data_IF_390432652969
#
_entry.id   IF_390432652969
#
_cell.length_a   1.000
_cell.length_b   1.000
_cell.length_c   1.000
_cell.angle_alpha   90.00
_cell.angle_beta   90.00
_cell.angle_gamma   90.00
#
_symmetry.space_group_name_H-M   'P 1'
#
loop_
_entity.id
_entity.type
_entity.pdbx_description
1 polymer ?
#
# COMPACT_ATOMS: atom_id res chain seq x y z
N UNK A 1 13.18 34.11 -31.06
CA UNK A 1 11.90 33.49 -30.43
C UNK A 1 11.97 31.96 -29.76
N UNK A 2 12.79 31.62 -29.55
CA UNK A 2 12.92 30.69 -28.95
C UNK A 2 13.34 30.18 -27.30
N UNK A 3 13.39 31.44 -26.57
CA UNK A 3 13.63 31.21 -25.16
C UNK A 3 12.52 31.49 -23.95
N UNK A 4 11.67 31.90 -24.68
CA UNK A 4 10.20 31.72 -24.08
C UNK A 4 9.24 30.77 -23.81
N UNK A 5 9.43 30.01 -24.76
CA UNK A 5 9.12 28.33 -24.22
C UNK A 5 9.49 27.63 -23.72
N UNK A 6 10.62 27.86 -23.43
CA UNK A 6 11.81 26.52 -22.75
C UNK A 6 11.20 27.01 -20.90
N UNK A 7 10.95 28.14 -20.44
CA UNK A 7 10.73 28.60 -19.13
C UNK A 7 9.51 28.26 -19.02
N UNK A 8 8.27 28.25 -20.06
CA UNK A 8 7.14 27.62 -19.45
C UNK A 8 6.72 26.31 -19.71
N UNK A 9 7.66 25.64 -20.30
CA UNK A 9 7.43 23.95 -20.05
C UNK A 9 7.73 24.02 -18.50
N UNK A 10 8.83 24.37 -18.18
CA UNK A 10 9.63 24.36 -16.70
C UNK A 10 8.73 24.38 -15.41
N UNK A 11 8.32 25.75 -15.74
CA UNK A 11 7.21 25.85 -14.69
C UNK A 11 5.67 24.91 -14.63
N UNK A 12 5.00 24.71 -15.76
CA UNK A 12 4.33 23.37 -16.33
C UNK A 12 4.55 22.10 -15.17
N UNK A 13 6.08 21.65 -15.75
CA UNK A 13 6.42 20.86 -15.17
C UNK A 13 6.39 20.74 -13.46
N UNK A 14 7.21 21.67 -13.01
CA UNK A 14 6.86 21.97 -11.75
C UNK A 14 5.66 22.18 -10.99
N UNK A 15 5.06 22.89 -11.63
CA UNK A 15 3.17 22.57 -11.12
C UNK A 15 2.89 21.66 -11.04
N UNK A 16 2.98 20.39 -12.22
CA UNK A 16 2.71 19.17 -11.75
C UNK A 16 3.24 17.80 -10.79
N UNK A 17 4.56 18.53 -10.74
CA UNK A 17 5.24 17.72 -9.66
C UNK A 17 5.12 18.35 -8.46
N UNK A 18 4.76 19.52 -8.24
CA UNK A 18 3.98 20.28 -6.60
C UNK A 18 2.93 20.04 -6.03
N UNK A 19 1.83 19.43 -7.46
CA UNK A 19 0.19 19.32 -6.29
C UNK A 19 0.35 17.63 -5.59
N UNK A 20 1.05 17.08 -5.24
CA UNK A 20 0.95 15.77 -4.62
C UNK A 20 1.72 16.88 -3.13
N UNK A 21 0.45 17.59 -2.57
CA UNK A 21 0.80 17.77 -1.42
C UNK A 21 0.51 16.72 -0.42
N UNK A 22 1.73 16.47 0.09
CA UNK A 22 2.12 15.13 0.99
C UNK A 22 1.30 15.30 2.24
N UNK A 23 0.80 14.65 2.21
CA UNK A 23 -0.28 14.53 3.88
C UNK A 23 0.33 14.72 4.68
N UNK A 24 0.80 16.09 4.77
CA UNK A 24 1.22 16.46 6.78
C UNK A 24 -0.06 16.23 7.40
N UNK A 25 -0.22 15.66 8.28
CA UNK A 25 -1.46 15.57 8.95
C UNK A 25 -1.27 16.91 10.08
N UNK A 26 -2.12 18.15 10.26
CA UNK A 26 -2.26 19.36 11.27
C UNK A 26 -2.92 18.75 11.77
N UNK A 27 -2.75 18.66 13.14
CA UNK A 27 -3.22 18.17 14.58
C UNK A 27 -4.14 19.35 14.93
N UNK A 28 -5.49 18.46 15.00
CA UNK A 28 -6.90 18.95 15.51
C UNK A 28 -6.86 19.37 16.88
N UNK A 29 -6.50 20.11 17.48
CA UNK A 29 -5.98 20.42 18.79
C UNK A 29 -7.23 20.30 19.83
N UNK A 30 -8.75 20.46 19.14
CA UNK A 30 -9.89 20.11 20.05
C UNK A 30 -10.16 18.51 19.77
N UNK A 31 -9.90 17.94 18.71
CA UNK A 31 -10.26 16.72 18.52
C UNK A 31 -8.73 15.74 19.32
N UNK A 32 -7.66 16.17 19.13
CA UNK A 32 -6.79 15.55 19.77
C UNK A 32 -7.03 15.45 21.39
N UNK A 33 -7.57 16.84 22.23
CA UNK A 33 -7.89 16.72 23.24
C UNK A 33 -8.87 15.85 23.76
N UNK A 34 -9.90 16.04 23.40
CA UNK A 34 -10.75 14.73 23.20
C UNK A 34 -10.63 12.94 23.14
N UNK A 35 -9.88 12.38 22.02
CA UNK A 35 -8.94 11.64 22.04
C UNK A 35 -8.33 11.36 23.63
N UNK A 36 -7.38 12.10 23.84
CA UNK A 36 -6.42 12.18 25.08
C UNK A 36 -7.27 11.82 26.25
N UNK A 37 -8.66 12.35 26.60
CA UNK A 37 -9.09 12.70 27.51
C UNK A 37 -9.99 10.88 27.31
N UNK A 38 -10.30 10.55 26.48
CA UNK A 38 -10.67 9.07 26.78
C UNK A 38 -9.56 7.97 27.14
N UNK A 39 -8.50 8.40 27.21
CA UNK A 39 -7.29 7.55 27.67
C UNK A 39 -7.20 7.82 29.01
N UNK A 40 -7.90 8.65 29.56
CA UNK A 40 -8.03 9.01 31.22
C UNK A 40 -8.70 7.58 32.10
N UNK A 41 -7.74 7.33 33.09
CA UNK A 41 -7.76 6.35 33.84
C UNK A 41 -9.37 6.57 34.67
N UNK A 42 -9.24 8.07 35.17
CA UNK A 42 -9.83 8.56 36.25
C UNK A 42 -11.67 8.84 35.58
N UNK A 43 -11.22 8.58 33.60
CA UNK A 43 -12.34 9.30 33.65
C UNK A 43 -14.07 8.47 33.75
N UNK A 44 -15.23 9.25 34.27
CA UNK A 44 -16.61 8.71 34.88
C UNK A 44 -17.24 8.27 33.67
N UNK A 45 -17.93 6.95 33.35
CA UNK A 45 -18.55 6.11 32.60
C UNK A 45 -19.19 6.87 31.89
N UNK A 46 -19.86 8.07 32.43
CA UNK A 46 -20.58 9.15 31.95
C UNK A 46 -19.98 10.08 30.83
N UNK A 47 -18.62 10.61 31.33
CA UNK A 47 -18.10 11.75 30.25
C UNK A 47 -17.65 10.77 29.24
N UNK A 48 -17.44 9.27 29.75
CA UNK A 48 -16.75 8.61 28.88
C UNK A 48 -17.39 9.03 27.23
N UNK A 49 -18.96 8.04 27.84
CA UNK A 49 -20.10 7.96 26.59
C UNK A 49 -20.36 9.43 25.95
N UNK A 50 -20.29 10.54 26.72
CA UNK A 50 -20.82 12.27 26.44
C UNK A 50 -19.54 12.58 25.71
N UNK A 51 -18.64 12.06 26.11
CA UNK A 51 -17.52 12.31 25.25
C UNK A 51 -16.79 11.73 23.82
N UNK A 52 -16.86 9.82 23.71
CA UNK A 52 -17.01 9.12 22.48
C UNK A 52 -18.68 9.44 21.73
N UNK A 53 -19.68 10.06 21.78
CA UNK A 53 -20.55 10.89 21.36
C UNK A 53 -20.18 11.91 20.32
N UNK A 54 -19.52 12.91 21.20
CA UNK A 54 -19.04 13.92 20.52
C UNK A 54 -17.85 14.27 19.40
N UNK A 55 -17.16 13.17 19.40
CA UNK A 55 -16.44 12.92 19.04
C UNK A 55 -16.49 12.21 17.52
N UNK A 56 -17.97 10.77 17.69
CA UNK A 56 -18.23 10.49 16.75
C UNK A 56 -19.35 11.09 16.05
N UNK A 57 -19.94 12.17 16.39
CA UNK A 57 -20.80 13.33 15.23
C UNK A 57 -19.90 14.26 15.38
N UNK A 58 -18.38 14.25 15.06
CA UNK A 58 -17.51 15.32 14.31
C UNK A 58 -17.34 13.97 12.94
N UNK A 59 -17.10 13.01 13.63
CA UNK A 59 -16.67 11.67 12.27
C UNK A 59 -17.98 12.26 11.00
N UNK A 60 -19.21 12.11 11.43
CA UNK A 60 -20.24 12.48 10.38
C UNK A 60 -20.33 14.36 9.93
N UNK A 61 -19.53 14.31 10.45
CA UNK A 61 -19.48 15.82 9.52
C UNK A 61 -18.11 16.14 8.51
N UNK A 62 -17.27 15.40 9.06
CA UNK A 62 -15.45 15.55 8.79
C UNK A 62 -14.98 14.09 8.55
N UNK A 63 -15.62 13.33 7.54
CA UNK A 63 -14.89 11.89 7.88
C UNK A 63 -13.51 11.35 7.61
N UNK A 64 -13.20 12.36 6.45
CA UNK A 64 -11.79 12.00 6.18
C UNK A 64 -10.86 12.72 7.35
N UNK A 65 -11.11 13.62 7.74
CA UNK A 65 -10.21 14.49 8.58
C UNK A 65 -10.23 13.80 9.98
N UNK A 66 -11.13 13.48 10.48
CA UNK A 66 -11.52 12.45 11.30
C UNK A 66 -10.77 10.77 11.31
N UNK A 67 -10.31 10.33 10.22
CA UNK A 67 -9.13 9.18 9.86
C UNK A 67 -8.52 10.16 10.10
N UNK A 68 -7.42 11.06 9.45
CA UNK A 68 -6.42 11.58 9.66
C UNK A 68 -5.80 11.75 11.46
N UNK A 69 -7.18 12.26 12.21
CA UNK A 69 -6.71 12.59 13.68
C UNK A 69 -6.70 11.57 14.27
N UNK A 70 -6.98 10.54 13.94
CA UNK A 70 -7.27 9.25 14.59
C UNK A 70 -5.67 8.37 14.37
N UNK A 71 -4.87 8.14 12.92
CA UNK A 71 -3.92 7.87 12.60
C UNK A 71 -2.63 8.93 13.20
N UNK A 72 -2.58 9.78 13.26
CA UNK A 72 -1.89 11.22 14.31
C UNK A 72 -1.77 10.74 15.27
N UNK A 73 -3.45 10.45 16.44
CA UNK A 73 -3.48 10.48 17.75
C UNK A 73 -2.47 8.84 17.84
N UNK A 74 -2.64 7.79 17.02
CA UNK A 74 -2.24 6.74 16.99
C UNK A 74 -0.53 6.90 17.24
N UNK A 75 -0.03 7.58 15.97
CA UNK A 75 1.47 7.76 15.91
C UNK A 75 1.85 7.86 16.70
N UNK A 76 1.53 8.77 17.59
CA UNK A 76 1.92 9.76 18.54
C UNK A 76 1.50 9.84 20.22
N UNK A 77 1.00 8.55 20.44
CA UNK A 77 0.71 8.26 21.61
C UNK A 77 1.53 7.61 22.28
N UNK A 78 1.42 8.41 23.63
CA UNK A 78 2.58 8.55 24.75
C UNK A 78 2.45 6.81 25.83
N UNK A 79 1.35 6.80 25.89
CA UNK A 79 1.26 5.43 26.64
C UNK A 79 0.25 4.43 26.13
N UNK A 80 0.46 3.57 26.88
CA UNK A 80 -0.68 2.25 25.85
C UNK A 80 -2.12 2.19 25.54
N UNK A 81 -2.34 3.11 26.41
CA UNK A 81 -3.49 3.60 26.58
C UNK A 81 -4.40 4.26 25.78
N UNK A 82 -3.49 5.42 25.29
CA UNK A 82 -3.82 6.73 24.22
C UNK A 82 -3.52 5.66 23.15
N UNK A 83 -2.49 4.61 22.77
CA UNK A 83 -2.63 4.10 21.76
C UNK A 83 -3.59 3.26 21.28
N UNK A 84 -4.63 2.90 22.33
CA UNK A 84 -5.76 1.74 22.14
C UNK A 84 -7.31 2.64 21.61
N UNK A 85 -6.91 4.30 22.20
CA UNK A 85 -8.19 5.02 21.62
C UNK A 85 -8.87 5.23 20.60
N UNK A 86 -7.89 4.86 19.41
CA UNK A 86 -8.45 5.02 18.27
C UNK A 86 -9.09 3.93 17.77
N UNK A 87 -8.41 2.62 18.01
CA UNK A 87 -9.41 1.56 17.98
C UNK A 87 -10.87 1.34 18.63
N UNK A 88 -10.53 1.19 19.58
CA UNK A 88 -12.02 1.54 20.59
C UNK A 88 -12.95 2.89 19.67
N UNK A 89 -12.50 4.07 19.00
CA UNK A 89 -13.30 4.69 18.94
C UNK A 89 -13.63 4.29 17.35
N UNK A 90 -12.89 3.38 16.73
CA UNK A 90 -13.46 2.86 15.42
C UNK A 90 -14.15 1.71 15.53
N UNK A 91 -14.02 0.98 16.67
CA UNK A 91 -15.45 -0.30 17.26
C UNK A 91 -16.16 0.13 17.68
N UNK A 92 -16.63 1.22 18.28
CA UNK A 92 -17.93 2.37 18.60
C UNK A 92 -18.45 3.22 16.98
N UNK A 93 -17.78 3.10 16.02
CA UNK A 93 -17.85 3.69 14.82
C UNK A 93 -18.90 2.91 14.03
N UNK A 94 -20.02 3.38 13.42
CA UNK A 94 -21.43 2.82 12.19
C UNK A 94 -19.97 2.86 10.95
N UNK A 95 -18.61 2.79 10.69
CA UNK A 95 -17.99 2.88 9.76
C UNK A 95 -17.80 1.65 8.95
N UNK A 96 -17.45 1.32 7.93
CA UNK A 96 -17.45 0.04 7.31
C UNK A 96 -15.74 0.22 7.27
N UNK A 97 -14.78 -1.15 7.48
CA UNK A 97 -13.66 -1.50 7.20
C UNK A 97 -13.18 -0.57 6.07
N UNK A 98 -14.08 -1.30 4.68
CA UNK A 98 -14.02 -0.28 3.35
C UNK A 98 -13.86 1.42 3.69
N UNK A 99 -14.18 2.18 4.10
CA UNK A 99 -14.57 3.00 4.46
C UNK A 99 -13.31 4.15 5.27
N UNK A 100 -12.82 2.89 6.34
CA UNK A 100 -11.08 3.33 7.11
C UNK A 100 -10.21 3.31 5.82
N UNK A 101 -10.20 2.18 5.05
CA UNK A 101 -8.84 2.06 4.24
C UNK A 101 -9.15 3.00 2.76
N UNK A 102 -10.02 3.40 2.25
CA UNK A 102 -10.00 4.61 1.37
C UNK A 102 -10.04 5.87 2.07
N UNK A 103 -10.12 6.13 3.28
CA UNK A 103 -9.44 7.60 3.93
C UNK A 103 -8.26 7.84 4.26
N UNK A 104 -7.61 6.71 4.78
CA UNK A 104 -6.56 6.09 5.58
C UNK A 104 -5.34 6.38 4.08
N UNK A 105 -5.43 5.78 3.41
CA UNK A 105 -4.58 5.00 2.52
C UNK A 105 -3.77 6.41 1.98
N UNK A 106 -4.21 7.31 1.29
CA UNK A 106 -3.20 8.28 1.20
C UNK A 106 -2.08 8.89 1.80
N UNK A 107 -2.47 8.21 3.36
CA UNK A 107 -1.54 8.79 4.54
C UNK A 107 0.08 7.67 4.58
N UNK A 108 -0.41 7.02 3.46
CA UNK A 108 0.83 5.82 3.23
C UNK A 108 2.05 7.07 2.20
N UNK A 109 1.01 7.65 1.60
CA UNK A 109 2.63 9.14 0.86
C UNK A 109 2.91 10.16 2.08
N UNK A 110 2.72 10.26 3.10
CA UNK A 110 3.34 11.34 4.09
C UNK A 110 4.96 11.18 3.85
N UNK A 111 5.32 12.04 4.49
CA UNK A 111 6.77 12.49 4.63
C UNK A 111 6.81 12.08 6.59
N UNK A 112 5.73 12.04 7.10
CA UNK A 112 6.03 11.85 8.49
C UNK A 112 6.01 10.00 8.80
N UNK A 113 7.49 9.13 9.08
CA UNK A 113 7.55 7.81 9.07
C UNK A 113 6.87 7.24 9.98
N UNK A 114 6.34 8.15 11.23
CA UNK A 114 5.20 7.82 12.23
C UNK A 114 3.46 7.22 11.60
N UNK A 115 3.54 8.44 10.98
CA UNK A 115 2.25 8.26 10.58
C UNK A 115 1.79 7.03 9.50
N UNK A 116 3.02 7.05 8.40
CA UNK A 116 3.26 5.96 7.41
C UNK A 116 3.49 4.53 8.05
N UNK A 117 3.95 4.66 9.24
CA UNK A 117 4.27 3.08 10.07
C UNK A 117 2.39 2.72 10.80
N UNK A 118 2.09 3.70 11.17
CA UNK A 118 0.97 3.03 11.65
C UNK A 118 -0.32 3.08 10.65
N UNK A 119 -0.40 3.49 9.60
CA UNK A 119 -1.05 3.91 8.14
C UNK A 119 -1.11 2.31 7.86
N UNK A 120 0.23 1.81 7.58
CA UNK A 120 0.78 0.31 7.08
C UNK A 120 0.28 -0.58 7.91
N UNK A 121 0.30 -0.09 9.73
CA UNK A 121 -0.30 -1.32 11.34
C UNK A 121 -1.55 -1.48 10.66
N UNK A 122 -2.72 -0.49 10.28
CA UNK A 122 -4.22 -0.60 9.83
C UNK A 122 -4.13 -1.02 9.16
N UNK A 123 -4.20 -0.75 7.65
CA UNK A 123 -3.99 -1.63 6.71
C UNK A 123 -3.54 -2.94 6.65
N UNK A 124 -2.86 -2.94 7.25
CA UNK A 124 -2.58 -5.08 7.69
C UNK A 124 -3.63 -5.61 8.35
N UNK A 125 -3.98 -5.02 9.35
CA UNK A 125 -5.33 -5.44 10.26
C UNK A 125 -6.48 -5.66 9.47
N UNK A 126 -6.39 -4.89 8.55
CA UNK A 126 -7.90 -4.69 8.26
C UNK A 126 -8.06 -5.72 6.57
N UNK A 127 -6.56 -5.76 6.06
CA UNK A 127 -6.19 -7.05 4.61
C UNK A 127 -5.76 -8.39 5.53
N UNK A 128 -5.68 -8.80 6.59
CA UNK A 128 -5.85 -9.99 7.38
C UNK A 128 -7.25 -10.57 7.30
N UNK A 129 -7.38 -11.64 6.59
CA UNK A 129 -9.03 -12.14 6.80
C UNK A 129 -8.57 -13.37 8.14
N UNK A 130 -10.35 -13.13 8.75
CA UNK A 130 -10.06 -13.69 10.47
C UNK A 130 -10.07 -15.41 10.41
N UNK A 131 -9.65 -16.01 9.27
CA UNK A 131 -8.53 -17.49 9.37
C UNK A 131 -7.72 -17.83 8.52
N UNK A 132 -7.14 -16.89 7.71
CA UNK A 132 -6.21 -16.91 6.46
C UNK A 132 -5.25 -16.20 6.67
N UNK A 133 -3.87 -16.96 6.81
CA UNK A 133 -2.35 -15.93 6.99
C UNK A 133 -2.45 -15.39 5.69
N UNK A 134 -3.68 -14.98 4.80
CA UNK A 134 -3.16 -14.44 3.56
C UNK A 134 -3.89 -13.09 3.64
N UNK A 135 -2.91 -12.03 2.93
CA UNK A 135 -3.70 -10.89 3.05
C UNK A 135 -4.61 -10.57 1.56
N UNK A 136 -5.88 -9.62 1.44
CA UNK A 136 -6.51 -9.46 0.73
C UNK A 136 -6.92 -8.06 0.46
N UNK A 137 -6.25 -7.92 -0.40
CA UNK A 137 -5.88 -6.08 -1.69
C UNK A 137 -7.03 -5.97 -2.46
N UNK A 138 -8.18 -6.47 -2.42
CA UNK A 138 -9.23 -6.47 -3.21
C UNK A 138 -9.91 -5.09 -2.77
N UNK A 139 -10.20 -4.86 -1.63
CA UNK A 139 -10.72 -3.23 -1.76
C UNK A 139 -10.19 -2.19 -2.14
N UNK A 140 -8.75 -2.67 -2.66
CA UNK A 140 -7.81 -1.80 -3.65
C UNK A 140 -8.25 -1.26 -5.46
N UNK A 141 -8.74 -2.73 -5.97
CA UNK A 141 -9.26 -2.84 -6.74
C UNK A 141 -9.73 -1.51 -7.91
N UNK A 142 -10.88 -0.49 -7.62
CA UNK A 142 -10.97 0.43 -8.19
C UNK A 142 -10.18 1.52 -8.06
N UNK A 143 -9.62 1.50 -7.01
CA UNK A 143 -8.53 2.83 -7.01
C UNK A 143 -7.15 2.34 -8.07
N UNK A 144 -6.67 0.98 -7.74
CA UNK A 144 -5.90 0.65 -8.52
C UNK A 144 -6.04 0.72 -10.49
N UNK A 145 -7.10 0.11 -10.93
CA UNK A 145 -8.01 0.67 -11.75
C UNK A 145 -8.12 1.81 -12.51
N UNK A 146 -8.40 2.68 -11.54
CA UNK A 146 -8.28 4.35 -12.16
C UNK A 146 -7.16 4.69 -12.03
N UNK A 147 -5.43 4.54 -11.18
CA UNK A 147 -4.40 4.47 -11.48
C UNK A 147 -3.76 3.76 -12.55
N UNK A 148 -4.23 2.32 -13.03
CA UNK A 148 -3.65 2.22 -13.69
C UNK A 148 -3.75 2.72 -15.93
N UNK A 149 -5.16 3.21 -15.27
CA UNK A 149 -5.83 3.92 -16.64
C UNK A 149 -5.09 5.05 -17.03
N UNK A 150 -4.84 5.49 -15.93
CA UNK A 150 -4.51 7.12 -16.03
C UNK A 150 -2.66 6.48 -16.60
N UNK A 151 -2.11 5.63 -15.66
CA UNK A 151 -0.49 5.50 -15.97
C UNK A 151 -0.18 4.74 -16.72
N UNK A 152 -1.45 4.50 -17.97
CA UNK A 152 -0.76 4.10 -19.34
C UNK A 152 -0.15 4.78 -19.92
N UNK A 153 -0.57 5.97 -19.96
CA UNK A 153 -0.07 6.96 -20.82
C UNK A 153 1.44 7.68 -20.15
N UNK A 154 2.08 7.68 -19.22
CA UNK A 154 2.95 8.66 -18.74
C UNK A 154 3.66 6.87 -17.18
N UNK A 155 3.39 5.71 -17.47
CA UNK A 155 4.24 5.01 -16.91
C UNK A 155 4.63 4.64 -15.34
N UNK A 156 3.91 5.72 -14.65
CA UNK A 156 3.64 5.73 -12.95
C UNK A 156 2.21 5.46 -12.63
N UNK A 157 2.06 4.85 -12.08
CA UNK A 157 1.00 4.80 -10.45
C UNK A 157 0.65 6.14 -10.03
N UNK A 158 -0.72 6.43 -9.70
CA UNK A 158 -1.18 7.33 -8.85
C UNK A 158 -1.20 6.36 -7.53
N UNK A 159 -0.70 6.79 -6.60
CA UNK A 159 -0.64 5.89 -5.04
C UNK A 159 0.79 5.07 -4.98
N UNK A 160 1.80 5.24 -5.29
CA UNK A 160 3.03 4.72 -4.90
C UNK A 160 3.13 3.84 -4.12
N UNK A 161 2.90 4.88 -2.78
CA UNK A 161 2.98 4.69 -1.38
C UNK A 161 2.35 3.09 -1.02
N UNK A 162 1.10 3.00 -1.88
CA UNK A 162 0.15 2.09 -1.50
C UNK A 162 0.81 0.64 -2.34
N UNK A 163 0.97 0.67 -4.28
CA UNK A 163 1.62 -0.12 -4.30
C UNK A 163 2.85 -0.90 -3.59
N UNK A 164 3.74 0.20 -3.02
CA UNK A 164 5.06 -0.66 -2.32
C UNK A 164 4.01 -1.29 -1.49
N UNK A 165 3.07 -0.75 -0.55
CA UNK A 165 2.95 -1.21 0.49
C UNK A 165 2.44 -3.44 -0.18
N UNK A 166 1.40 -3.17 -0.76
CA UNK A 166 0.91 -4.27 -1.20
C UNK A 166 2.16 -5.13 -1.65
N UNK A 167 2.99 -4.71 -2.52
CA UNK A 167 4.05 -5.45 -3.38
C UNK A 167 5.04 -6.19 -1.95
N UNK A 168 5.26 -5.23 -1.35
CA UNK A 168 6.15 -5.38 0.08
C UNK A 168 5.84 -6.72 1.12
N UNK A 169 4.29 -6.69 1.10
CA UNK A 169 3.97 -8.07 1.99
C UNK A 169 3.03 -8.66 1.53
N UNK A 170 2.95 -8.99 0.10
CA UNK A 170 1.99 -9.54 -0.71
C UNK A 170 2.36 -9.58 -2.15
N UNK A 171 3.46 -10.05 -2.40
CA UNK A 171 3.46 -10.03 -4.18
C UNK A 171 2.49 -10.70 -4.88
N UNK A 172 2.07 -11.75 -4.02
CA UNK A 172 1.46 -12.67 -4.54
C UNK A 172 -0.27 -12.68 -4.96
N UNK A 173 -0.39 -11.82 -4.30
CA UNK A 173 -2.00 -11.07 -4.16
C UNK A 173 -2.11 -9.83 -4.43
N UNK A 174 -0.61 -9.21 -4.51
CA UNK A 174 -0.84 -8.04 -5.25
C UNK A 174 -0.30 -7.99 -6.62
N UNK A 175 0.07 -8.76 -7.47
CA UNK A 175 0.21 -9.32 -8.97
C UNK A 175 -1.38 -9.49 -9.47
N UNK A 176 -2.13 -10.29 -8.40
CA UNK A 176 -3.47 -11.03 -8.80
C UNK A 176 -4.79 -9.04 -8.72
N UNK A 177 -4.50 -8.78 -8.16
CA UNK A 177 -5.14 -7.21 -7.87
C UNK A 177 -5.36 -6.29 -9.10
N UNK A 178 -3.52 -6.19 -9.63
CA UNK A 178 -3.17 -5.72 -10.60
C UNK A 178 -3.84 -6.28 -12.01
N UNK A 179 -3.74 -7.74 -11.86
CA UNK A 179 -4.46 -8.05 -12.59
C UNK A 179 -5.51 -8.20 -13.47
N UNK A 180 -6.86 -8.41 -12.22
CA UNK A 180 -8.45 -7.70 -12.04
C UNK A 180 -8.64 -6.22 -12.50
N UNK A 181 -7.17 -5.26 -12.17
CA UNK A 181 -7.77 -4.23 -12.27
C UNK A 181 -7.38 -3.86 -13.56
N UNK A 182 -6.48 -4.08 -14.80
CA UNK A 182 -5.22 -4.24 -15.83
C UNK A 182 -6.26 -4.00 -16.75
N UNK A 183 -7.54 -4.74 -17.12
CA UNK A 183 -8.34 -4.88 -18.17
C UNK A 183 -7.36 -5.05 -19.56
N UNK A 184 -6.65 -6.04 -19.04
CA UNK A 184 -5.91 -6.49 -20.52
C UNK A 184 -6.18 -7.99 -21.28
N UNK A 185 -5.37 -8.65 -22.55
CA UNK A 185 -6.24 -9.44 -23.03
C UNK A 185 -5.80 -11.07 -22.44
N UNK A 186 -6.71 -11.69 -22.36
CA UNK A 186 -6.92 -12.64 -21.51
C UNK A 186 -5.53 -13.70 -21.81
N UNK A 187 -4.88 -13.63 -23.15
CA UNK A 187 -3.99 -14.49 -23.31
C UNK A 187 -2.46 -13.99 -21.55
N UNK A 188 -2.39 -12.22 -21.90
CA UNK A 188 -1.93 -11.82 -21.16
C UNK A 188 -1.77 -12.36 -19.54
N UNK A 189 -3.48 -11.94 -19.21
CA UNK A 189 -3.75 -12.54 -17.97
C UNK A 189 -3.22 -13.87 -17.42
N UNK A 190 -3.52 -14.78 -18.51
CA UNK A 190 -3.14 -16.32 -18.20
C UNK A 190 -1.79 -16.25 -18.15
N UNK A 191 -0.62 -15.98 -18.81
CA UNK A 191 0.46 -15.59 -18.66
C UNK A 191 1.02 -15.02 -17.29
N UNK A 192 0.26 -14.11 -16.67
CA UNK A 192 0.83 -13.60 -15.15
C UNK A 192 0.36 -14.35 -14.17
N UNK A 193 -1.05 -14.89 -14.48
CA UNK A 193 -1.33 -15.92 -13.18
C UNK A 193 -0.99 -17.49 -13.41
N UNK A 194 0.15 -17.60 -14.42
CA UNK A 194 0.36 -19.18 -14.66
C UNK A 194 1.90 -18.78 -14.12
N UNK A 195 2.58 -17.68 -14.30
CA UNK A 195 4.17 -17.64 -13.99
C UNK A 195 3.44 -17.55 -12.23
N UNK A 196 2.79 -16.60 -11.68
CA UNK A 196 2.43 -16.72 -10.32
C UNK A 196 1.91 -18.24 -9.84
N UNK A 197 1.46 -18.65 -10.29
CA UNK A 197 0.98 -20.05 -10.12
C UNK A 197 2.11 -20.79 -9.73
N UNK A 198 3.08 -21.06 -10.48
CA UNK A 198 4.31 -21.60 -10.63
C UNK A 198 5.51 -21.30 -9.30
N UNK A 199 5.59 -19.51 -9.44
CA UNK A 199 6.50 -19.17 -8.06
C UNK A 199 5.78 -19.93 -6.68
N UNK A 200 4.40 -19.62 -6.75
CA UNK A 200 3.79 -19.88 -5.46
C UNK A 200 4.16 -21.44 -5.42
N UNK A 201 3.86 -22.81 -6.30
CA UNK A 201 3.96 -24.31 -6.13
C UNK A 201 5.54 -24.30 -5.56
N UNK A 202 6.53 -23.47 -6.25
CA UNK A 202 7.56 -23.78 -6.02
C UNK A 202 8.06 -22.87 -4.20
N UNK A 203 7.71 -22.00 -4.11
CA UNK A 203 8.09 -21.33 -2.52
C UNK A 203 7.63 -22.78 -2.00
N UNK A 204 6.04 -23.04 -2.03
CA UNK A 204 5.50 -24.14 -0.86
C UNK A 204 5.96 -25.28 -0.94
N UNK A 205 6.28 -25.73 -1.88
CA UNK A 205 7.53 -27.14 -2.22
C UNK A 205 8.93 -26.95 -1.48
N UNK A 206 9.57 -25.66 -1.77
CA UNK A 206 10.71 -25.54 -1.30
C UNK A 206 10.24 -25.71 0.11
N UNK A 207 9.55 -24.54 1.50
CA UNK A 207 9.16 -24.44 2.42
C UNK A 207 8.86 -25.72 3.24
N UNK A 208 8.08 -26.91 2.20
CA UNK A 208 7.74 -28.53 3.05
C UNK A 208 8.85 -28.88 2.55
N UNK A 209 10.04 -28.54 1.89
CA UNK A 209 10.94 -29.48 2.21
C UNK A 209 10.60 -31.08 1.15
N UNK A 210 9.50 -30.77 -0.23
CA UNK A 210 9.53 -31.55 -1.55
C UNK A 210 9.97 -31.46 -2.47
N UNK A 211 10.68 -32.15 -2.99
CA UNK A 211 11.45 -31.81 -4.44
C UNK A 211 10.75 -31.29 -5.35
N UNK A 212 11.48 -30.16 -5.72
CA UNK A 212 10.94 -29.11 -6.70
C UNK A 212 11.77 -28.39 -7.74
N UNK A 213 12.71 -28.96 -7.94
CA UNK A 213 13.98 -28.96 -8.76
C UNK A 213 12.92 -28.72 -10.16
N UNK A 214 12.19 -28.96 -10.80
CA UNK A 214 11.47 -29.32 -11.86
C UNK A 214 10.61 -27.58 -11.94
N UNK A 215 9.97 -27.77 -10.81
CA UNK A 215 8.85 -26.65 -10.73
C UNK A 215 9.96 -25.02 -10.37
N UNK A 216 10.97 -25.23 -9.59
CA UNK A 216 11.95 -23.92 -9.84
C UNK A 216 12.14 -23.66 -11.30
N UNK A 217 12.96 -24.73 -12.10
CA UNK A 217 13.69 -24.42 -13.23
C UNK A 217 12.53 -23.72 -14.20
N UNK A 218 10.97 -24.39 -13.89
CA UNK A 218 9.53 -23.78 -14.93
C UNK A 218 9.86 -22.52 -14.21
N UNK A 219 9.17 -21.55 -13.35
CA UNK A 219 9.39 -20.78 -12.43
C UNK A 219 10.32 -19.66 -13.02
N UNK A 220 11.96 -20.01 -13.15
CA UNK A 220 12.41 -19.40 -13.10
C UNK A 220 12.66 -18.89 -14.82
N UNK A 221 12.02 -20.20 -15.82
CA UNK A 221 11.74 -19.74 -16.87
C UNK A 221 10.43 -18.99 -17.05
N UNK A 222 9.52 -18.98 -16.15
CA UNK A 222 8.35 -17.77 -16.90
C UNK A 222 8.67 -16.24 -15.95
N UNK A 223 9.86 -16.45 -14.50
CA UNK A 223 10.63 -15.22 -14.34
C UNK A 223 10.99 -14.74 -15.14
N UNK A 224 11.82 -15.59 -16.00
CA UNK A 224 13.10 -14.72 -17.03
C UNK A 224 11.92 -14.21 -18.43
N UNK A 225 10.90 -14.64 -18.50
CA UNK A 225 10.23 -13.92 -19.19
C UNK A 225 9.33 -12.54 -19.06
N UNK A 226 8.88 -13.07 -17.66
CA UNK A 226 8.76 -11.67 -17.18
C UNK A 226 9.04 -10.65 -16.75
N UNK A 227 10.46 -10.64 -16.11
CA UNK A 227 11.18 -9.68 -16.59
C UNK A 227 11.39 -8.33 -17.93
N UNK A 228 10.92 -8.66 -18.95
CA UNK A 228 10.61 -8.48 -20.08
C UNK A 228 9.53 -8.11 -20.32
N UNK A 229 9.02 -7.97 -19.66
CA UNK A 229 7.45 -7.66 -19.41
C UNK A 229 7.11 -6.11 -19.97
N UNK A 230 6.30 -5.50 -20.85
CA UNK A 230 5.90 -4.29 -20.97
C UNK A 230 5.66 -3.55 -19.92
N UNK A 231 4.73 -4.58 -19.14
CA UNK A 231 3.96 -4.08 -17.80
C UNK A 231 4.74 -3.68 -16.91
N UNK A 232 5.08 -2.69 -16.15
CA UNK A 232 5.99 -2.39 -14.82
C UNK A 232 5.55 -3.31 -13.85
N UNK A 233 4.12 -3.34 -13.55
CA UNK A 233 3.76 -3.90 -12.24
C UNK A 233 4.39 -5.48 -12.25
N UNK A 234 4.07 -6.20 -13.56
CA UNK A 234 4.63 -7.64 -14.25
C UNK A 234 6.43 -7.93 -13.72
N UNK A 235 6.86 -6.21 -13.90
CA UNK A 235 8.38 -6.81 -13.55
C UNK A 235 8.67 -6.29 -11.85
N UNK A 236 7.75 -5.20 -11.29
CA UNK A 236 7.88 -5.09 -10.03
C UNK A 236 7.46 -6.08 -9.20
N UNK A 237 6.52 -7.11 -9.18
CA UNK A 237 6.07 -8.42 -9.22
C UNK A 237 7.39 -9.76 -9.25
N UNK A 238 8.21 -9.45 -10.43
CA UNK A 238 9.65 -10.20 -10.20
C UNK A 238 10.51 -9.76 -9.57
N UNK A 239 10.66 -8.37 -9.00
CA UNK A 239 11.76 -7.46 -8.24
C UNK A 239 11.33 -7.96 -6.63
N UNK A 240 10.07 -8.15 -6.20
CA UNK A 240 9.29 -8.24 -4.96
C UNK A 240 9.61 -10.43 -4.66
N UNK A 241 9.79 -10.96 -5.76
CA UNK A 241 10.09 -12.12 -5.56
C UNK A 241 11.46 -12.76 -5.56
N UNK A 242 12.13 -12.19 -5.76
CA UNK A 242 13.90 -12.20 -6.06
C UNK A 242 14.12 -11.90 -5.04
N UNK A 243 13.43 -9.98 -4.62
CA UNK A 243 13.58 -10.13 -2.80
C UNK A 243 13.89 -10.84 -1.78
N UNK A 244 12.20 -11.17 -1.77
CA UNK A 244 11.44 -12.01 -0.82
C UNK A 244 12.36 -13.53 -0.41
N UNK A 245 12.13 -14.41 -1.67
CA UNK A 245 12.81 -15.61 -1.66
C UNK A 245 13.98 -16.37 -2.39
N UNK A 246 15.09 -16.49 -1.65
CA UNK A 246 16.43 -16.63 -2.31
C UNK A 246 16.42 -17.72 -3.35
N UNK A 247 15.76 -18.41 -2.93
CA UNK A 247 15.74 -19.75 -4.00
C UNK A 247 15.06 -19.16 -5.64
N UNK A 248 14.99 -18.11 -6.03
CA UNK A 248 14.80 -16.99 -7.16
C UNK A 248 15.99 -16.03 -7.68
N UNK A 249 16.49 -15.97 -6.38
CA UNK A 249 17.98 -15.09 -6.17
C UNK A 249 18.77 -15.09 -7.58
N UNK A 250 18.42 -14.58 -8.53
CA UNK A 250 19.09 -14.31 -10.00
C UNK A 250 19.97 -12.93 -10.40
N UNK A 251 21.46 -13.25 -10.43
CA UNK A 251 21.95 -11.43 -10.65
C UNK A 251 21.74 -11.18 -12.30
N UNK A 252 21.54 -12.44 -12.92
CA UNK A 252 21.50 -11.76 -14.20
C UNK A 252 19.80 -10.76 -14.50
N UNK A 253 18.58 -11.43 -13.71
CA UNK A 253 17.10 -11.04 -13.62
C UNK A 253 17.78 -9.33 -12.77
N UNK A 254 17.96 -9.81 -11.75
CA UNK A 254 18.62 -8.34 -10.91
C UNK A 254 18.88 -6.99 -11.51
N UNK A 255 20.22 -7.69 -12.30
CA UNK A 255 21.09 -6.84 -13.23
C UNK A 255 19.93 -6.03 -14.23
N UNK A 256 19.36 -7.01 -14.85
CA UNK A 256 18.21 -6.28 -15.69
C UNK A 256 17.07 -5.23 -15.25
N UNK A 257 16.76 -5.57 -13.59
CA UNK A 257 15.42 -5.08 -13.45
C UNK A 257 16.58 -3.63 -12.53
N UNK A 258 17.72 -3.34 -12.09
CA UNK A 258 18.28 -2.47 -11.74
C UNK A 258 18.53 -0.94 -12.61
N UNK A 259 17.74 -1.82 -13.61
CA UNK A 259 17.80 -0.51 -15.17
C UNK A 259 16.56 -0.07 -15.56
N UNK A 260 15.72 -0.40 -14.44
CA UNK A 260 14.37 -0.65 -14.87
C UNK A 260 13.93 1.17 -15.19
N UNK A 261 12.76 1.15 -16.32
CA UNK A 261 12.27 2.55 -16.35
C UNK A 261 11.24 2.98 -15.22
N UNK A 262 10.81 2.23 -14.23
CA UNK A 262 9.87 2.06 -13.06
C UNK A 262 10.37 2.05 -11.84
N UNK A 263 10.65 3.49 -11.41
CA UNK A 263 11.76 3.86 -9.90
C UNK A 263 10.98 2.53 -8.55
N UNK A 264 9.71 2.73 -8.90
CA UNK A 264 9.60 0.91 -7.63
C UNK A 264 10.14 0.00 -8.06
N UNK A 265 10.50 -0.19 -9.28
CA UNK A 265 11.08 -1.47 -9.80
C UNK A 265 12.49 -1.45 -8.99
N UNK A 266 13.29 -1.11 -9.32
CA UNK A 266 14.79 -0.47 -8.46
C UNK A 266 14.49 -0.48 -7.17
N UNK A 267 13.31 0.48 -6.46
CA UNK A 267 13.65 0.28 -5.50
C UNK A 267 13.56 -1.24 -4.54
N UNK A 268 12.57 -2.16 -5.37
CA UNK A 268 12.42 -3.40 -4.70
C UNK A 268 13.85 -4.16 -4.75
N UNK A 269 14.88 -3.84 -5.24
CA UNK A 269 16.29 -4.46 -5.85
C UNK A 269 17.10 -3.81 -4.80
N UNK A 270 17.40 -2.13 -4.57
CA UNK A 270 18.20 -1.51 -3.99
C UNK A 270 17.81 -1.95 -2.30
N UNK A 271 18.67 -2.49 -1.68
CA UNK A 271 18.25 -3.21 -0.27
C UNK A 271 18.36 -1.91 0.80
N UNK A 272 17.47 -0.81 0.93
CA UNK A 272 17.00 0.51 1.48
C UNK A 272 15.69 0.84 1.40
N UNK A 273 14.35 -0.30 1.09
CA UNK A 273 13.23 0.20 0.97
C UNK A 273 12.66 -0.33 2.09
#
# INVERSE_FOLDING_TARGET
MNKFFTIVSFFIFSLIFNNIAHAQIKPDHELQKMLKSLADDEIAPKDFTELLNKILKFQKSNEKHFFEQLIYSFAYAKTFREGLVPGVVLERSDVSKEQVQENIVDLLDSKDKAIVQKTEEWILSFETQDNCDRLNFTAYIPRIRKSIKKGLDNGRPEHMALVRHMFKHDPQEAILVFNNSSGLPVEVIRSVLWMQHLVGVAVWRHENKFDFKDTLDAAKNEIGKAVHSQHWWVRLYVAAILKKYEIFNDEQYRKMLKDDDCQLVKEFLGGDG
#
